data_IF_323558328247
#
_entry.id   IF_323558328247
#
_cell.length_a   1.000
_cell.length_b   1.000
_cell.length_c   1.000
_cell.angle_alpha   90.00
_cell.angle_beta   90.00
_cell.angle_gamma   90.00
#
_symmetry.space_group_name_H-M   'P 1'
#
loop_
_entity.id
_entity.type
_entity.pdbx_description
1 polymer ?
#
# COMPACT_ATOMS: atom_id res chain seq x y z
N UNK A 1 -7.74 10.26 28.51
CA UNK A 1 -8.09 10.55 27.11
C UNK A 1 -8.05 9.00 26.87
N UNK A 2 -9.61 8.79 26.42
CA UNK A 2 -9.72 6.88 26.45
C UNK A 2 -9.19 6.38 24.78
N UNK A 3 -8.78 5.71 24.64
CA UNK A 3 -7.76 5.16 23.52
C UNK A 3 -8.72 3.99 23.15
N UNK A 4 -9.79 4.06 23.30
CA UNK A 4 -10.67 2.77 23.00
C UNK A 4 -11.74 2.82 21.59
N UNK A 5 -11.57 4.11 21.11
CA UNK A 5 -12.45 4.47 19.54
C UNK A 5 -11.95 4.93 18.43
N UNK A 6 -10.87 3.64 18.18
CA UNK A 6 -10.58 3.84 16.55
C UNK A 6 -11.65 2.84 16.49
N UNK A 7 -12.44 3.19 15.19
CA UNK A 7 -13.55 2.18 14.55
C UNK A 7 -12.08 1.35 13.35
N UNK A 8 -12.27 -0.36 13.57
CA UNK A 8 -11.55 -1.16 13.13
C UNK A 8 -12.13 -1.44 11.76
N UNK A 9 -12.04 -0.39 10.66
CA UNK A 9 -12.74 -0.73 9.49
C UNK A 9 -11.44 -1.20 8.67
N UNK A 10 -11.40 -2.42 8.55
CA UNK A 10 -10.36 -3.48 7.26
C UNK A 10 -11.30 -3.40 6.62
N UNK A 11 -10.22 -2.66 5.47
CA UNK A 11 -10.69 -2.54 4.01
C UNK A 11 -10.77 -4.28 3.77
N UNK A 12 -11.59 -4.49 2.82
CA UNK A 12 -11.77 -5.77 2.79
C UNK A 12 -10.49 -6.40 1.73
N UNK A 13 -9.64 -7.24 2.82
CA UNK A 13 -8.42 -7.84 1.94
C UNK A 13 -9.18 -9.30 2.13
N UNK A 14 -8.43 -9.03 0.13
CA UNK A 14 -8.81 -10.32 -0.38
C UNK A 14 -8.19 -11.87 0.56
N UNK A 15 -9.00 -12.90 1.07
CA UNK A 15 -8.31 -14.08 1.62
C UNK A 15 -6.84 -14.77 1.40
N UNK A 16 -5.53 -14.06 2.03
CA UNK A 16 -4.63 -14.76 1.68
C UNK A 16 -5.13 -16.53 1.21
N UNK A 17 -5.01 -16.69 0.27
CA UNK A 17 -4.95 -18.48 -0.09
C UNK A 17 -3.30 -18.51 -0.15
N UNK A 18 -3.19 -19.52 0.33
CA UNK A 18 -1.98 -20.48 0.58
C UNK A 18 -1.02 -20.72 -0.79
N UNK A 19 -0.73 -19.55 -1.53
CA UNK A 19 -0.56 -20.17 -2.80
C UNK A 19 0.74 -18.80 -2.64
N UNK A 20 2.05 -18.77 -3.35
CA UNK A 20 2.93 -18.31 -3.41
C UNK A 20 1.91 -16.40 -4.66
N UNK A 21 2.55 -15.78 -4.19
CA UNK A 21 1.67 -14.72 -5.48
C UNK A 21 2.48 -14.54 -6.46
N UNK A 22 3.77 -14.91 -6.45
CA UNK A 22 4.63 -14.94 -7.66
C UNK A 22 4.57 -16.33 -8.08
N UNK A 23 4.26 -16.53 -9.41
CA UNK A 23 4.69 -17.88 -9.89
C UNK A 23 5.63 -18.21 -10.37
N UNK A 24 6.61 -19.54 -10.73
CA UNK A 24 7.78 -20.00 -10.91
C UNK A 24 8.50 -19.34 -12.19
N UNK A 25 7.72 -18.70 -13.00
CA UNK A 25 8.46 -17.77 -14.25
C UNK A 25 8.62 -16.14 -14.05
N UNK A 26 7.91 -15.61 -12.71
CA UNK A 26 7.94 -14.78 -12.33
C UNK A 26 9.25 -14.63 -11.85
N UNK A 27 9.04 -15.28 -10.83
CA UNK A 27 10.33 -15.51 -9.57
C UNK A 27 11.49 -15.56 -10.50
N UNK A 28 11.68 -16.34 -11.72
CA UNK A 28 12.93 -16.57 -12.95
C UNK A 28 13.18 -15.49 -13.15
N UNK A 29 12.00 -14.61 -13.45
CA UNK A 29 12.18 -13.50 -14.22
C UNK A 29 12.92 -12.22 -13.01
N UNK A 30 11.95 -12.33 -11.88
CA UNK A 30 12.98 -11.12 -11.02
C UNK A 30 14.42 -11.63 -10.94
N UNK A 31 14.87 -13.34 -10.54
CA UNK A 31 16.12 -13.25 -10.23
C UNK A 31 17.23 -12.80 -11.72
N UNK A 32 16.86 -12.52 -12.71
CA UNK A 32 17.72 -12.63 -14.47
C UNK A 32 17.28 -11.18 -14.47
N UNK A 33 16.53 -10.46 -14.27
CA UNK A 33 15.98 -9.00 -14.49
C UNK A 33 16.28 -7.98 -13.45
N UNK A 34 15.86 -8.58 -12.43
CA UNK A 34 15.96 -7.71 -11.05
C UNK A 34 14.91 -6.92 -10.92
N UNK A 35 13.38 -7.18 -11.53
CA UNK A 35 11.55 -6.88 -11.49
C UNK A 35 11.15 -7.77 -12.12
N UNK A 36 9.77 -7.40 -11.18
CA UNK A 36 8.34 -8.35 -11.83
C UNK A 36 7.80 -7.49 -12.66
N UNK A 37 6.89 -7.67 -13.22
CA UNK A 37 5.37 -6.78 -13.26
C UNK A 37 4.82 -7.59 -14.58
N UNK A 38 3.24 -7.16 -14.87
CA UNK A 38 2.78 -6.49 -13.66
C UNK A 38 2.71 -7.70 -12.26
N UNK A 39 2.03 -6.95 -11.08
CA UNK A 39 1.67 -7.79 -10.57
C UNK A 39 0.10 -7.08 -9.56
N UNK A 40 -0.99 -7.50 -9.73
CA UNK A 40 -2.20 -6.95 -8.95
C UNK A 40 -1.93 -7.23 -7.71
N UNK A 41 -1.85 -6.29 -6.97
CA UNK A 41 -2.00 -6.07 -5.91
C UNK A 41 -2.98 -5.21 -5.36
N UNK A 42 -4.09 -4.42 -6.08
CA UNK A 42 -4.50 -2.99 -5.73
C UNK A 42 -5.96 -3.11 -6.87
N UNK A 43 -6.68 -2.99 -6.80
CA UNK A 43 -8.57 -3.05 -7.36
C UNK A 43 -7.81 -1.55 -7.96
N UNK A 44 -8.68 -1.03 -9.38
CA UNK A 44 -8.27 0.04 -9.09
C UNK A 44 -9.29 1.44 -8.68
N UNK A 45 -10.22 0.68 -7.99
CA UNK A 45 -10.78 1.41 -7.08
C UNK A 45 -10.19 1.58 -5.85
N UNK A 46 -9.64 0.54 -5.51
CA UNK A 46 -8.69 0.50 -4.43
C UNK A 46 -7.93 1.69 -4.20
N UNK A 47 -7.35 1.37 -6.03
CA UNK A 47 -5.67 2.29 -6.15
C UNK A 47 -6.26 4.23 -6.44
N UNK A 48 -7.66 3.87 -6.93
CA UNK A 48 -8.12 4.94 -7.15
C UNK A 48 -8.14 5.81 -5.26
N UNK A 49 -8.69 5.26 -4.72
CA UNK A 49 -9.08 5.99 -3.34
C UNK A 49 -8.11 5.87 -2.48
N UNK A 50 -6.68 5.42 -2.71
CA UNK A 50 -5.48 5.83 -2.01
C UNK A 50 -5.07 6.93 -2.62
N UNK A 51 -4.51 7.55 -4.19
CA UNK A 51 -4.35 8.31 -4.65
C UNK A 51 -5.52 9.64 -4.66
N UNK A 52 -6.36 9.90 -4.29
CA UNK A 52 -7.44 10.47 -3.91
C UNK A 52 -7.10 10.98 -2.07
N UNK A 53 -6.56 10.51 -1.43
CA UNK A 53 -6.46 10.22 -0.33
C UNK A 53 -5.08 10.88 0.39
N UNK A 54 -4.21 10.40 -0.97
CA UNK A 54 -2.78 11.04 -0.72
C UNK A 54 -2.81 12.31 -1.10
N UNK A 55 -3.60 12.69 -2.21
CA UNK A 55 -3.60 14.25 -2.50
C UNK A 55 -4.51 15.24 -1.82
N UNK A 56 -5.15 14.43 -1.18
CA UNK A 56 -6.11 15.26 -0.23
C UNK A 56 -4.86 15.66 1.43
N UNK A 57 -3.92 14.83 1.64
CA UNK A 57 -3.06 14.76 2.24
C UNK A 57 -2.06 15.80 1.92
N UNK A 58 -1.64 15.55 0.91
CA UNK A 58 -0.70 17.21 0.06
C UNK A 58 -1.51 18.23 0.46
N UNK A 59 -2.84 18.48 0.00
CA UNK A 59 -3.71 19.82 0.14
C UNK A 59 -3.78 20.17 1.41
N UNK A 60 -3.61 19.78 2.45
CA UNK A 60 -3.88 19.78 3.44
C UNK A 60 -2.67 20.01 4.24
N UNK A 61 -1.31 19.43 3.82
CA UNK A 61 0.05 20.11 4.76
C UNK A 61 0.98 19.92 3.47
N UNK A 62 1.00 21.33 2.83
CA UNK A 62 1.45 21.08 1.64
C UNK A 62 3.52 21.65 1.98
N UNK A 63 3.58 22.17 3.26
CA UNK A 63 4.96 22.10 3.39
C UNK A 63 5.50 21.01 4.18
N UNK A 64 5.06 19.95 4.79
CA UNK A 64 5.17 19.11 5.13
C UNK A 64 5.01 17.67 4.18
N UNK A 65 4.19 17.75 3.77
CA UNK A 65 3.94 16.47 2.87
C UNK A 65 4.31 17.02 0.87
N UNK A 66 5.02 17.29 0.43
CA UNK A 66 5.43 17.51 -0.94
C UNK A 66 7.02 16.66 -1.21
N UNK A 67 6.83 16.57 -2.50
CA UNK A 67 7.93 15.89 -2.82
C UNK A 67 9.31 15.47 -2.02
N UNK A 68 10.10 16.71 -1.89
CA UNK A 68 11.46 16.22 -1.07
C UNK A 68 11.34 15.95 0.32
N UNK A 69 10.13 15.71 0.85
CA UNK A 69 9.86 15.53 2.49
C UNK A 69 8.67 14.40 2.71
N UNK A 70 8.13 13.41 1.51
CA UNK A 70 7.51 12.29 1.74
C UNK A 70 8.39 11.11 2.23
N UNK A 71 9.65 11.43 2.23
CA UNK A 71 10.46 10.48 2.45
C UNK A 71 9.65 9.38 3.87
N UNK A 72 9.47 7.82 3.86
CA UNK A 72 8.43 7.62 4.90
C UNK A 72 6.95 7.96 5.58
N UNK A 73 6.57 8.46 4.63
CA UNK A 73 5.35 8.83 4.53
C UNK A 73 3.97 8.16 5.09
N UNK A 74 4.27 6.75 5.32
CA UNK A 74 3.76 6.05 6.39
C UNK A 74 3.88 5.95 7.50
N UNK A 75 5.03 6.94 8.32
CA UNK A 75 5.00 6.95 9.53
C UNK A 75 3.83 7.98 9.69
N UNK A 76 3.48 8.56 9.17
CA UNK A 76 2.48 9.76 9.80
C UNK A 76 1.07 10.15 8.26
N UNK A 77 0.67 9.21 7.50
CA UNK A 77 -0.42 8.86 7.41
C UNK A 77 -0.62 7.12 7.08
N UNK A 78 -1.23 6.85 8.05
CA UNK A 78 -2.28 5.56 8.32
C UNK A 78 -2.56 4.49 7.24
N UNK A 79 -3.26 5.29 6.16
CA UNK A 79 -3.02 4.36 4.94
C UNK A 79 -1.93 3.89 4.11
N UNK A 80 -0.76 4.41 4.36
CA UNK A 80 0.02 3.97 3.40
C UNK A 80 1.21 3.40 4.32
N UNK A 81 0.87 3.10 5.40
CA UNK A 81 1.11 1.97 6.90
C UNK A 81 0.67 0.76 6.24
N UNK A 82 -0.64 0.74 5.95
CA UNK A 82 -1.46 -0.46 5.93
C UNK A 82 -1.14 -0.87 4.17
N UNK A 83 -1.08 -0.18 3.46
CA UNK A 83 -0.74 -0.24 2.07
C UNK A 83 0.92 -1.37 2.20
N UNK A 84 1.64 -0.76 2.61
CA UNK A 84 3.11 -0.98 3.06
C UNK A 84 3.17 -2.51 3.45
N UNK A 85 2.27 -2.79 4.63
CA UNK A 85 1.67 -4.19 5.49
C UNK A 85 0.61 -5.07 3.89
N UNK A 86 0.02 -4.52 3.56
CA UNK A 86 -0.58 -5.20 2.48
C UNK A 86 0.27 -6.84 1.81
N UNK A 87 -0.73 -8.02 2.18
CA UNK A 87 -0.52 -9.14 2.36
C UNK A 87 0.12 -9.34 0.63
N UNK A 88 -0.37 -9.38 -0.17
CA UNK A 88 0.12 -9.25 -1.39
C UNK A 88 1.52 -8.55 -1.84
N UNK A 89 2.06 -7.69 -0.68
CA UNK A 89 3.33 -7.10 -1.14
C UNK A 89 3.83 -8.03 -0.35
N UNK A 90 4.21 -8.24 0.75
CA UNK A 90 4.86 -9.35 1.54
C UNK A 90 4.83 -10.66 1.37
N UNK A 91 3.75 -11.33 0.82
CA UNK A 91 3.89 -12.44 0.37
C UNK A 91 4.76 -13.19 -1.10
#
# INVERSE_FOLDING_TARGET
VDATDYPQRRPDVLPSAAMPVLNNEQVAHYRDQGWVAPVDVLTESAAANLLIALEDAESRYPDDLHGGHRNNAHLVLPFLADLALHPVILD
#
